data_IF_609818938954
#
_entry.id   IF_609818938954
#
_cell.length_a   1.000
_cell.length_b   1.000
_cell.length_c   1.000
_cell.angle_alpha   90.00
_cell.angle_beta   90.00
_cell.angle_gamma   90.00
#
_symmetry.space_group_name_H-M   'P 1'
#
loop_
_entity.id
_entity.type
_entity.pdbx_description
1 polymer ?
#
# COMPACT_ATOMS: atom_id res chain seq x y z
N UNK A 1 -27.92 -18.43 -45.98
CA UNK A 1 -27.35 -17.45 -44.84
C UNK A 1 -25.54 -17.88 -44.60
N UNK A 2 -25.16 -16.93 -44.38
CA UNK A 2 -23.83 -16.30 -43.81
C UNK A 2 -23.79 -16.82 -42.11
N UNK A 3 -23.79 -17.67 -41.91
CA UNK A 3 -23.19 -18.13 -40.54
C UNK A 3 -21.75 -16.62 -40.31
N UNK A 4 -21.69 -15.54 -39.51
CA UNK A 4 -20.86 -14.80 -38.81
C UNK A 4 -20.07 -15.78 -38.48
N UNK A 5 -18.94 -15.59 -38.49
CA UNK A 5 -17.59 -16.38 -37.61
C UNK A 5 -17.10 -16.01 -36.51
N UNK A 6 -16.95 -16.48 -35.44
CA UNK A 6 -16.90 -15.98 -34.10
C UNK A 6 -15.64 -15.13 -34.08
N UNK A 7 -16.23 -13.83 -33.21
CA UNK A 7 -14.54 -12.88 -33.18
C UNK A 7 -13.43 -13.55 -32.70
N UNK A 8 -12.81 -14.79 -32.84
CA UNK A 8 -11.60 -15.19 -31.98
C UNK A 8 -10.87 -14.22 -32.26
N UNK A 9 -10.17 -13.17 -32.96
CA UNK A 9 -9.14 -12.33 -32.44
C UNK A 9 -9.70 -10.72 -31.52
N UNK A 10 -10.72 -10.63 -31.61
CA UNK A 10 -11.27 -9.28 -30.80
C UNK A 10 -11.53 -9.92 -29.45
N UNK A 11 -11.84 -10.99 -29.83
CA UNK A 11 -11.51 -11.79 -28.02
C UNK A 11 -10.20 -12.56 -27.17
N UNK A 12 -9.57 -12.75 -28.16
CA UNK A 12 -8.04 -12.67 -27.82
C UNK A 12 -7.32 -11.38 -27.60
N UNK A 13 -7.52 -10.57 -28.47
CA UNK A 13 -6.99 -9.36 -27.87
C UNK A 13 -7.36 -8.55 -26.69
N UNK A 14 -8.62 -8.80 -26.17
CA UNK A 14 -9.41 -8.43 -25.14
C UNK A 14 -9.11 -9.20 -23.79
N UNK A 15 -8.83 -10.34 -23.86
CA UNK A 15 -8.17 -11.17 -22.93
C UNK A 15 -6.39 -10.78 -22.62
N UNK A 16 -5.94 -10.77 -23.58
CA UNK A 16 -4.57 -10.15 -23.26
C UNK A 16 -4.86 -9.27 -22.67
N UNK A 17 -5.26 -7.90 -23.04
CA UNK A 17 -5.17 -7.04 -22.38
C UNK A 17 -5.63 -6.97 -21.10
N UNK A 18 -6.84 -8.13 -20.48
CA UNK A 18 -7.21 -7.81 -19.46
C UNK A 18 -6.21 -8.51 -18.67
N UNK A 19 -5.00 -9.86 -19.25
CA UNK A 19 -4.20 -10.35 -18.31
C UNK A 19 -2.88 -9.23 -18.45
N UNK A 20 -2.81 -8.25 -19.53
CA UNK A 20 -2.03 -7.36 -19.14
C UNK A 20 -2.24 -6.64 -18.19
N UNK A 21 -3.27 -6.01 -17.84
CA UNK A 21 -3.76 -5.07 -17.06
C UNK A 21 -3.53 -5.92 -15.55
N UNK A 22 -3.83 -7.02 -15.31
CA UNK A 22 -3.05 -7.67 -13.49
C UNK A 22 -2.12 -7.59 -13.93
N UNK A 23 -1.32 -8.30 -15.05
CA UNK A 23 0.57 -8.12 -14.58
C UNK A 23 0.91 -6.40 -14.15
N UNK A 24 0.62 -5.34 -15.02
CA UNK A 24 0.40 -3.97 -13.99
C UNK A 24 -0.58 -3.69 -12.96
N UNK A 25 -0.73 -4.53 -12.16
CA UNK A 25 -1.16 -4.57 -11.11
C UNK A 25 -2.15 -3.66 -10.97
N UNK A 26 -2.90 -3.82 -11.69
CA UNK A 26 -4.58 -3.07 -11.72
C UNK A 26 -5.37 -3.26 -10.66
N UNK A 27 -5.37 -4.62 -10.35
CA UNK A 27 -6.08 -5.14 -9.06
C UNK A 27 -5.67 -4.30 -7.88
N UNK A 28 -4.19 -3.96 -7.90
CA UNK A 28 -4.44 -3.21 -6.49
C UNK A 28 -4.13 -1.71 -6.91
N UNK A 29 -3.71 -1.24 -7.97
CA UNK A 29 -3.61 0.31 -8.01
C UNK A 29 -4.52 0.77 -8.55
N UNK A 30 -5.53 0.16 -9.61
CA UNK A 30 -6.52 0.52 -10.07
C UNK A 30 -7.77 -0.69 -10.21
N UNK A 31 -8.63 -0.86 -8.86
CA UNK A 31 -9.53 -2.13 -8.49
C UNK A 31 -11.06 -1.43 -8.78
N UNK A 32 -11.04 -0.50 -9.16
CA UNK A 32 -12.49 -0.13 -10.22
C UNK A 32 -12.39 -0.14 -11.22
N UNK A 33 -11.32 0.00 -12.05
CA UNK A 33 -11.20 -0.16 -13.43
C UNK A 33 -11.18 -1.25 -14.31
N UNK A 34 -9.93 -1.83 -13.05
CA UNK A 34 -10.07 -3.43 -13.41
C UNK A 34 -11.33 -4.23 -13.18
N UNK A 35 -11.96 -3.97 -12.20
CA UNK A 35 -13.55 -4.73 -12.03
C UNK A 35 -14.52 -4.16 -13.02
N UNK A 36 -14.25 -3.05 -13.61
CA UNK A 36 -14.70 -2.97 -15.08
C UNK A 36 -14.42 -3.62 -15.85
N UNK A 37 -13.32 -3.77 -16.33
CA UNK A 37 -12.69 -4.48 -17.84
C UNK A 37 -13.41 -5.94 -17.19
N UNK A 38 -13.23 -6.62 -16.29
CA UNK A 38 -13.68 -8.12 -15.86
C UNK A 38 -15.11 -8.17 -16.16
N UNK A 39 -16.15 -7.16 -15.73
CA UNK A 39 -17.08 -7.12 -15.80
C UNK A 39 -17.50 -7.24 -17.44
N UNK A 40 -17.56 -6.35 -17.96
CA UNK A 40 -17.45 -6.44 -19.40
C UNK A 40 -16.93 -7.82 -20.41
N UNK A 41 -15.39 -8.22 -19.81
CA UNK A 41 -15.15 -9.50 -20.44
C UNK A 41 -16.04 -10.56 -20.09
N UNK A 42 -16.40 -10.80 -19.09
CA UNK A 42 -17.53 -11.79 -18.71
C UNK A 42 -19.17 -11.53 -19.57
N UNK A 43 -19.30 -10.53 -20.02
CA UNK A 43 -20.53 -10.21 -20.69
C UNK A 43 -19.97 -10.39 -22.54
N UNK A 44 -18.76 -10.54 -22.56
CA UNK A 44 -18.26 -10.93 -23.72
C UNK A 44 -18.33 -12.26 -24.35
N UNK A 45 -17.68 -12.74 -23.10
CA UNK A 45 -17.86 -14.26 -23.03
C UNK A 45 -19.72 -14.75 -23.10
N UNK A 46 -20.28 -14.53 -22.49
CA UNK A 46 -21.91 -14.67 -22.26
C UNK A 46 -22.28 -14.65 -23.73
N UNK A 47 -21.78 -13.21 -24.44
CA UNK A 47 -22.96 -12.93 -25.94
C UNK A 47 -22.18 -13.81 -27.03
N UNK A 48 -20.80 -14.33 -26.80
CA UNK A 48 -20.04 -15.70 -27.48
C UNK A 48 -20.69 -16.61 -27.52
N UNK A 49 -20.81 -17.33 -26.45
CA UNK A 49 -22.13 -18.35 -25.74
C UNK A 49 -23.51 -18.10 -26.39
N UNK A 50 -24.07 -17.16 -26.14
CA UNK A 50 -25.34 -17.18 -26.96
C UNK A 50 -25.43 -16.98 -28.66
N UNK A 51 -23.90 -17.07 -29.23
CA UNK A 51 -23.74 -16.73 -30.71
C UNK A 51 -24.25 -15.64 -31.69
N UNK A 52 -24.21 -14.51 -30.23
CA UNK A 52 -24.66 -13.23 -30.64
C UNK A 52 -23.08 -12.78 -30.99
N UNK A 53 -22.24 -13.44 -32.02
CA UNK A 53 -21.28 -12.65 -32.44
C UNK A 53 -20.67 -11.51 -32.59
N UNK A 54 -21.88 -10.13 -33.36
CA UNK A 54 -22.22 -9.14 -33.18
C UNK A 54 -21.78 -8.30 -32.30
N UNK A 55 -22.22 -8.77 -30.82
CA UNK A 55 -22.76 -7.89 -29.70
C UNK A 55 -21.08 -8.66 -28.97
N UNK A 56 -20.93 -10.18 -29.04
CA UNK A 56 -19.74 -10.07 -28.32
C UNK A 56 -18.42 -9.42 -29.11
N UNK A 57 -17.99 -9.19 -30.51
CA UNK A 57 -17.08 -8.45 -31.23
C UNK A 57 -16.94 -7.20 -30.38
N UNK A 58 -18.35 -6.22 -30.08
CA UNK A 58 -18.76 -5.32 -29.82
C UNK A 58 -18.37 -5.21 -28.16
N UNK A 59 -18.63 -6.00 -27.46
CA UNK A 59 -18.55 -6.56 -25.80
C UNK A 59 -16.42 -7.00 -25.83
N UNK A 60 -16.12 -7.46 -26.29
CA UNK A 60 -14.80 -8.07 -26.65
C UNK A 60 -13.80 -6.35 -26.77
N UNK A 61 -14.41 -5.26 -27.46
CA UNK A 61 -13.50 -4.60 -27.71
C UNK A 61 -13.66 -3.09 -26.70
N UNK A 62 -14.87 -3.07 -26.26
CA UNK A 62 -15.47 -2.62 -24.90
C UNK A 62 -14.24 -3.00 -23.66
N UNK A 63 -14.07 -4.52 -23.45
CA UNK A 63 -13.01 -4.97 -22.78
C UNK A 63 -12.10 -4.92 -22.63
N UNK A 64 -11.12 -4.74 -23.76
CA UNK A 64 -9.71 -4.28 -24.40
C UNK A 64 -9.62 -2.66 -23.83
N UNK A 65 -10.68 -1.70 -24.15
CA UNK A 65 -10.50 -0.29 -24.02
C UNK A 65 -10.36 -0.23 -22.17
N UNK A 66 -11.57 -1.14 -21.62
CA UNK A 66 -11.58 -0.94 -19.43
C UNK A 66 -10.53 -1.31 -19.26
N UNK A 67 -9.55 -2.41 -20.22
CA UNK A 67 -8.15 -3.33 -19.38
C UNK A 67 -7.44 -2.42 -19.96
N UNK A 68 -6.89 -1.64 -20.74
CA UNK A 68 -5.91 -0.85 -21.27
C UNK A 68 -6.04 0.65 -20.55
N UNK A 69 -7.12 0.79 -20.41
CA UNK A 69 -7.66 2.24 -19.06
C UNK A 69 -7.23 1.82 -17.62
N UNK A 70 -7.79 0.36 -16.98
CA UNK A 70 -7.45 -0.19 -15.76
C UNK A 70 -5.54 -0.38 -15.90
N UNK A 71 -4.99 -0.56 -17.08
CA UNK A 71 -3.56 -0.51 -16.66
C UNK A 71 -2.51 0.85 -16.71
N UNK A 72 -2.88 1.51 -17.65
CA UNK A 72 -2.71 3.14 -17.16
C UNK A 72 -3.58 3.49 -15.82
N UNK A 73 -4.52 3.75 -15.47
CA UNK A 73 -4.62 3.88 -13.99
C UNK A 73 -3.56 2.75 -13.04
N UNK A 74 -3.17 1.81 -13.36
CA UNK A 74 -2.26 1.08 -12.43
C UNK A 74 -0.93 1.81 -12.19
N UNK A 75 -0.58 1.93 -13.63
CA UNK A 75 0.89 2.81 -13.04
C UNK A 75 -0.09 4.04 -12.95
N UNK A 76 -0.39 5.17 -12.90
CA UNK A 76 -0.57 6.47 -12.22
C UNK A 76 -0.80 6.00 -10.44
N UNK A 77 -1.75 5.04 -9.99
CA UNK A 77 -1.89 4.88 -9.05
C UNK A 77 -0.82 4.05 -8.02
N UNK A 78 -0.21 3.29 -9.06
CA UNK A 78 1.77 3.17 -8.35
C UNK A 78 2.43 4.60 -7.87
N UNK A 79 2.43 5.28 -8.79
CA UNK A 79 3.07 6.58 -8.93
C UNK A 79 2.93 7.27 -7.43
N UNK A 80 1.37 7.37 -7.45
CA UNK A 80 1.03 7.96 -6.20
C UNK A 80 1.37 7.45 -5.33
N UNK A 81 1.44 5.77 -4.86
CA UNK A 81 1.54 5.36 -4.05
C UNK A 81 2.54 5.58 -3.26
N UNK A 82 3.66 5.48 -4.24
CA UNK A 82 5.05 5.45 -4.19
C UNK A 82 5.27 7.00 -4.10
N UNK A 83 5.28 7.61 -4.41
CA UNK A 83 4.93 9.26 -4.05
C UNK A 83 4.69 9.28 -2.59
N UNK A 84 2.94 8.72 -2.29
CA UNK A 84 2.86 8.82 -0.56
C UNK A 84 3.54 8.18 0.19
N UNK A 85 4.55 7.03 0.50
CA UNK A 85 5.13 6.68 0.79
C UNK A 85 6.41 7.52 1.14
N UNK A 86 7.06 8.30 -0.33
CA UNK A 86 8.40 8.77 0.04
C UNK A 86 7.74 10.02 0.85
N UNK A 87 6.66 10.56 0.84
CA UNK A 87 6.57 12.18 1.21
C UNK A 87 6.48 11.26 2.94
N UNK A 88 5.81 10.34 3.16
CA UNK A 88 5.36 9.83 4.98
C UNK A 88 7.08 9.53 5.19
N UNK A 89 7.84 8.78 4.81
CA UNK A 89 9.10 8.63 5.37
C UNK A 89 10.26 10.02 5.23
N UNK A 90 9.63 11.04 4.12
CA UNK A 90 10.33 12.12 4.60
C UNK A 90 10.13 13.21 5.82
N UNK A 91 8.64 12.89 6.38
CA UNK A 91 8.38 13.66 7.25
C UNK A 91 8.77 12.55 8.91
N UNK A 92 8.22 12.03 8.29
CA UNK A 92 8.59 10.85 9.55
C UNK A 92 10.02 10.29 10.18
N UNK A 93 11.05 9.95 9.57
CA UNK A 93 12.25 9.54 9.17
C UNK A 93 12.88 10.46 10.20
N UNK A 94 13.18 12.02 9.70
CA UNK A 94 13.70 12.77 10.91
C UNK A 94 13.61 13.07 11.93
N UNK A 95 12.00 12.28 12.32
CA UNK A 95 11.59 12.80 13.74
C UNK A 95 11.83 11.15 14.50
N UNK A 96 11.66 10.33 14.19
CA UNK A 96 11.85 8.66 14.35
C UNK A 96 13.29 7.90 14.75
N UNK A 97 14.49 8.91 13.90
CA UNK A 97 15.43 8.27 14.31
C UNK A 97 16.29 8.83 15.86
N UNK A 98 16.00 10.83 15.87
CA UNK A 98 16.36 11.04 17.26
C UNK A 98 15.49 10.50 18.17
N UNK A 99 14.54 10.21 18.33
CA UNK A 99 13.35 9.59 18.95
C UNK A 99 14.17 7.83 19.57
N UNK A 100 14.60 7.35 18.92
CA UNK A 100 15.31 6.07 18.73
C UNK A 100 16.37 6.29 19.57
N UNK A 101 17.01 6.97 19.34
CA UNK A 101 18.51 7.48 19.92
C UNK A 101 18.01 8.03 21.52
N UNK A 102 17.25 8.25 21.45
CA UNK A 102 16.96 9.11 22.96
C UNK A 102 16.29 7.73 23.64
N UNK A 103 15.31 7.15 23.28
CA UNK A 103 14.98 5.81 23.71
C UNK A 103 15.86 4.94 24.36
N UNK A 104 17.00 4.41 23.16
CA UNK A 104 17.93 3.94 24.01
C UNK A 104 18.95 4.31 24.89
N UNK A 105 18.90 5.78 24.94
CA UNK A 105 19.45 6.45 26.25
C UNK A 105 19.09 6.29 27.44
N UNK A 106 17.67 6.32 27.34
CA UNK A 106 17.00 6.17 28.84
C UNK A 106 17.66 4.76 29.68
N UNK A 107 17.92 5.29 30.95
CA UNK A 107 18.17 4.27 31.83
C UNK A 107 16.88 4.39 32.92
N UNK A 108 16.99 3.06 33.61
CA UNK A 108 15.42 3.03 35.09
C UNK A 108 14.86 1.66 34.49
N UNK A 109 13.84 1.67 35.81
CA UNK A 109 13.10 0.62 35.42
C UNK A 109 11.87 0.79 34.33
N UNK A 110 11.39 2.24 34.10
CA UNK A 110 10.72 2.58 33.00
C UNK A 110 11.14 2.39 31.91
N UNK A 111 12.72 2.24 31.33
CA UNK A 111 13.33 2.39 29.89
C UNK A 111 13.13 0.99 29.23
N UNK A 112 12.23 0.12 29.70
CA UNK A 112 12.29 -1.70 29.41
C UNK A 112 11.19 -1.53 28.24
N UNK A 113 10.13 -1.43 28.57
CA UNK A 113 9.27 -1.26 27.97
C UNK A 113 9.61 0.26 26.60
N UNK A 114 9.97 1.21 26.78
CA UNK A 114 10.42 2.00 25.82
C UNK A 114 11.16 1.50 24.79
N UNK A 115 12.24 1.03 25.31
CA UNK A 115 13.21 0.40 24.11
C UNK A 115 12.69 -0.66 23.39
N UNK A 116 11.47 -1.24 23.85
CA UNK A 116 10.86 -2.60 23.46
C UNK A 116 9.97 -1.37 21.86
N UNK A 117 9.13 -0.90 22.50
CA UNK A 117 8.39 0.05 21.82
C UNK A 117 9.24 0.75 20.54
N UNK A 118 10.03 1.38 20.97
CA UNK A 118 11.60 1.77 20.10
C UNK A 118 11.56 0.65 18.87
N UNK A 119 12.31 -0.44 19.58
CA UNK A 119 12.72 -1.33 18.60
C UNK A 119 11.28 -2.48 17.38
N UNK A 120 10.33 -1.76 18.31
CA UNK A 120 8.99 -2.07 16.97
C UNK A 120 9.44 -1.16 16.43
N UNK A 121 8.86 0.12 16.55
CA UNK A 121 8.95 1.66 15.62
C UNK A 121 10.10 1.31 14.79
N UNK A 122 11.53 0.95 14.89
CA UNK A 122 12.51 0.61 14.17
C UNK A 122 12.52 -0.63 12.83
N UNK A 123 11.63 -1.45 13.40
CA UNK A 123 11.57 -2.93 12.78
C UNK A 123 10.09 -2.31 11.73
N UNK A 124 9.48 -1.51 12.42
CA UNK A 124 8.47 -1.45 10.94
C UNK A 124 8.87 -0.18 10.22
N UNK A 125 9.76 0.64 10.70
CA UNK A 125 10.51 1.79 9.54
C UNK A 125 11.07 0.60 8.58
N UNK A 126 11.93 -0.31 8.83
CA UNK A 126 12.65 -1.30 8.07
C UNK A 126 12.01 -1.84 7.35
N UNK A 127 10.43 -2.22 7.74
CA UNK A 127 9.72 -2.95 7.05
C UNK A 127 9.29 -1.67 5.71
N UNK A 128 8.83 -1.07 6.35
CA UNK A 128 8.64 0.14 4.78
C UNK A 128 9.63 0.05 4.07
N UNK A 129 10.56 0.64 4.36
CA UNK A 129 11.90 0.16 3.36
C UNK A 129 11.80 -0.58 2.36
N UNK A 130 11.78 -1.46 2.88
CA UNK A 130 12.24 -2.80 2.24
C UNK A 130 10.93 -3.10 1.58
N UNK A 131 9.74 -3.02 1.76
CA UNK A 131 8.70 -3.18 0.91
C UNK A 131 8.91 -2.08 -0.51
N UNK A 132 9.26 -1.21 -0.12
CA UNK A 132 9.47 0.02 -0.93
C UNK A 132 10.27 0.37 -2.02
N UNK A 133 11.90 -0.45 -1.40
CA UNK A 133 12.40 -1.09 -2.11
C UNK A 133 12.38 -2.41 -3.22
N UNK A 134 11.44 -3.15 -2.78
CA UNK A 134 11.04 -4.50 -3.29
C UNK A 134 10.02 -3.81 -4.70
N UNK A 135 9.14 -2.78 -4.65
CA UNK A 135 8.44 -1.99 -5.06
C UNK A 135 7.10 -2.26 -4.64
N UNK A 136 6.62 -2.48 -3.38
CA UNK A 136 5.55 -3.50 -3.08
C UNK A 136 4.90 -1.91 -2.07
N UNK A 137 4.51 -1.17 -2.75
CA UNK A 137 4.57 0.47 -2.56
C UNK A 137 2.73 0.27 -1.20
N UNK A 138 1.60 -1.01 -1.70
CA UNK A 138 0.53 -1.01 -1.01
C UNK A 138 1.36 -1.39 0.52
N UNK A 139 1.67 -2.62 0.92
CA UNK A 139 2.09 -2.20 1.99
C UNK A 139 2.93 -1.74 2.71
N UNK A 140 4.32 -1.25 2.14
CA UNK A 140 5.10 -0.04 2.20
C UNK A 140 3.69 1.32 2.83
N UNK A 141 2.72 1.29 2.00
CA UNK A 141 2.24 2.82 2.58
C UNK A 141 1.25 2.37 3.88
N UNK A 142 0.59 1.02 4.04
CA UNK A 142 -0.05 0.40 5.47
C UNK A 142 1.20 0.68 6.57
N UNK A 143 2.44 0.06 5.90
CA UNK A 143 3.49 -0.18 7.06
C UNK A 143 4.01 1.50 7.84
N UNK A 144 3.81 2.22 6.36
CA UNK A 144 3.68 3.84 6.93
C UNK A 144 3.15 4.60 7.54
N UNK A 145 1.46 4.39 7.39
CA UNK A 145 0.50 4.77 8.09
C UNK A 145 0.74 4.27 9.68
N UNK A 146 1.02 3.23 10.05
CA UNK A 146 1.30 2.39 11.18
C UNK A 146 2.40 3.44 12.15
N UNK A 147 3.64 4.08 11.10
CA UNK A 147 4.32 4.71 11.85
C UNK A 147 4.00 6.00 12.76
N UNK A 148 2.99 6.64 12.31
CA UNK A 148 3.24 8.02 13.32
C UNK A 148 2.20 7.90 14.28
N UNK A 149 1.23 6.94 15.04
CA UNK A 149 0.53 6.47 16.03
C UNK A 149 1.79 5.89 17.20
N UNK A 150 2.90 4.84 16.33
CA UNK A 150 3.83 4.90 17.46
C UNK A 150 5.07 5.54 17.27
N UNK A 151 5.51 6.70 16.86
CA UNK A 151 6.23 7.81 17.14
C UNK A 151 5.44 8.76 18.04
N UNK A 152 4.23 8.50 18.00
CA UNK A 152 3.16 9.48 18.83
C UNK A 152 3.40 9.29 20.30
N UNK A 153 3.20 7.79 20.42
CA UNK A 153 3.35 6.89 21.75
C UNK A 153 4.81 6.49 22.02
N UNK A 154 5.73 6.25 21.39
CA UNK A 154 6.69 6.37 21.98
C UNK A 154 7.38 7.80 22.44
N UNK A 155 7.24 8.38 21.51
CA UNK A 155 7.27 10.25 22.27
C UNK A 155 6.99 10.77 23.53
N UNK A 156 5.62 10.54 24.00
CA UNK A 156 5.01 10.21 24.72
C UNK A 156 5.86 9.40 26.55
N UNK A 157 6.02 8.16 26.29
CA UNK A 157 6.61 7.30 27.27
C UNK A 157 8.09 7.91 27.38
N UNK A 158 9.36 7.87 26.07
CA UNK A 158 10.26 8.93 26.11
C UNK A 158 10.16 9.78 27.03
N UNK A 159 9.69 10.76 26.97
CA UNK A 159 9.41 12.08 27.71
C UNK A 159 8.78 11.93 29.40
N UNK A 160 7.91 10.90 28.99
CA UNK A 160 7.29 10.40 30.64
C UNK A 160 8.62 9.71 31.65
N UNK A 161 9.48 9.48 30.50
CA UNK A 161 10.57 8.26 31.33
C UNK A 161 11.79 9.39 31.92
N UNK A 162 12.20 10.45 31.20
CA UNK A 162 12.67 11.45 31.03
C UNK A 162 12.05 12.49 32.49
N UNK A 163 11.28 12.83 32.14
CA UNK A 163 10.60 13.54 33.65
C UNK A 163 10.70 12.79 34.58
N UNK A 164 10.62 11.04 35.22
CA UNK A 164 10.70 10.95 36.07
C UNK A 164 12.20 10.61 36.05
N UNK A 165 12.89 10.59 35.33
CA UNK A 165 14.41 10.65 35.74
C UNK A 165 14.67 11.86 36.49
N UNK A 166 14.25 13.08 35.73
CA UNK A 166 14.61 14.60 36.03
C UNK A 166 13.78 14.58 37.45
N UNK A 167 13.07 14.31 38.21
CA UNK A 167 12.81 14.24 39.93
C UNK A 167 13.47 13.81 40.46
N UNK A 168 14.26 14.91 40.80
CA UNK A 168 15.23 14.27 42.13
C UNK A 168 14.56 13.94 43.51
N UNK A 169 14.41 12.50 43.79
CA UNK A 169 14.27 11.99 45.35
C UNK A 169 14.39 13.24 46.72
N UNK A 170 13.62 13.86 46.52
CA UNK A 170 12.96 14.86 47.68
C UNK A 170 13.51 14.46 49.12
N UNK A 171 14.68 14.71 49.29
CA UNK A 171 14.80 14.59 50.68
C UNK A 171 14.05 14.22 51.39
N UNK A 172 13.62 13.07 52.21
CA UNK A 172 12.55 13.49 53.71
C UNK A 172 14.01 13.90 54.67
N UNK A 173 13.85 15.17 55.55
CA UNK A 173 14.62 15.35 56.30
C UNK A 173 15.16 14.45 57.44
N UNK A 174 16.52 14.27 58.35
CA UNK A 174 16.44 13.61 59.03
C UNK A 174 15.95 15.35 60.25
N UNK A 175 15.24 14.88 61.00
CA UNK A 175 14.98 15.21 62.26
C UNK A 175 15.10 14.64 63.42
#
# INVERSE_FOLDING_TARGET
>A
MACAKPPTQDLADAENAVKAAVEAGAQDYAAAEMAAAQSAWTEAQGKLQAKDYKAAKAAALDTKIKAETAKAAAANGMLAAQSAVQQKLGTLKPEIEPLLAAAAALKGKDSEQVKADAAELEALLKGVETDFGAGQFKPAAEKADALQPKLDALKTAVEAAQKAAAKPAGKKKRR
#
